data_IF_392776212048
#
_entry.id   IF_392776212048
#
_cell.length_a   1.000
_cell.length_b   1.000
_cell.length_c   1.000
_cell.angle_alpha   90.00
_cell.angle_beta   90.00
_cell.angle_gamma   90.00
#
_symmetry.space_group_name_H-M   'P 1'
#
loop_
_entity.id
_entity.type
_entity.pdbx_description
1 polymer ?
#
# COMPACT_ATOMS: atom_id res chain seq x y z
N UNK A 1 9.92 1.56 0.10
CA UNK A 1 9.55 1.91 1.59
C UNK A 1 8.61 1.35 2.38
N UNK A 2 9.44 1.66 3.39
CA UNK A 2 8.67 0.66 4.42
C UNK A 2 8.31 1.16 5.89
N UNK A 3 7.16 1.06 6.06
CA UNK A 3 6.15 1.39 7.34
C UNK A 3 5.93 0.87 8.26
N UNK A 4 4.81 0.67 8.75
CA UNK A 4 4.22 -0.07 10.28
C UNK A 4 3.09 0.40 10.67
N UNK A 5 2.16 -0.39 11.16
CA UNK A 5 0.80 -0.43 11.41
C UNK A 5 0.54 -1.36 12.39
N UNK A 6 0.12 -1.04 13.83
CA UNK A 6 -0.22 -1.72 14.82
C UNK A 6 -1.93 -1.78 14.31
N UNK A 7 -2.01 -3.21 14.92
CA UNK A 7 -3.46 -4.03 14.81
C UNK A 7 -4.44 -3.78 15.97
N UNK A 8 -5.05 -2.47 16.04
CA UNK A 8 -5.97 -2.41 17.13
C UNK A 8 -7.29 -3.08 17.43
N UNK A 9 -7.95 -3.69 18.43
CA UNK A 9 -9.21 -3.99 18.63
C UNK A 9 -10.33 -3.39 17.29
N UNK A 10 -10.16 -1.74 17.68
CA UNK A 10 -11.11 -1.50 16.22
C UNK A 10 -11.05 -1.76 14.87
N UNK A 11 -10.05 -2.19 14.64
CA UNK A 11 -9.41 -2.95 13.32
C UNK A 11 -9.83 -4.43 12.83
N UNK A 12 -10.36 -5.19 13.67
CA UNK A 12 -11.09 -6.47 13.92
C UNK A 12 -12.16 -6.87 12.93
N UNK A 13 -12.64 -8.13 12.69
CA UNK A 13 -14.23 -7.94 11.67
C UNK A 13 -14.93 -8.66 13.06
N UNK A 14 -15.74 -9.71 12.75
CA UNK A 14 -16.84 -10.29 13.61
C UNK A 14 -16.48 -11.53 14.01
N UNK A 15 -14.62 -11.86 13.26
CA UNK A 15 -14.37 -13.35 13.70
C UNK A 15 -12.67 -12.63 14.27
N UNK A 16 -13.03 -11.45 14.55
CA UNK A 16 -11.82 -11.30 15.41
C UNK A 16 -10.34 -11.45 14.78
N UNK A 17 -10.46 -11.08 13.17
CA UNK A 17 -9.26 -11.35 12.27
C UNK A 17 -9.32 -9.98 12.19
N UNK A 18 -8.46 -8.92 11.18
CA UNK A 18 -8.03 -7.59 10.56
C UNK A 18 -9.34 -7.50 9.71
N UNK A 19 -10.25 -6.86 9.47
CA UNK A 19 -10.74 -6.48 8.55
C UNK A 19 -9.61 -6.42 6.99
N UNK A 20 -10.43 -6.91 6.03
CA UNK A 20 -9.47 -7.15 4.83
C UNK A 20 -10.10 -5.45 4.40
N UNK A 21 -11.38 -5.04 3.97
CA UNK A 21 -11.01 -3.40 3.79
C UNK A 21 -10.16 -2.10 4.36
N UNK A 22 -9.59 -2.73 6.08
CA UNK A 22 -8.81 -1.64 6.24
C UNK A 22 -7.44 -2.09 6.13
N UNK A 23 -7.06 -3.41 5.94
CA UNK A 23 -6.13 -4.00 4.99
C UNK A 23 -5.63 -2.91 3.78
N UNK A 24 -6.66 -3.12 2.74
CA UNK A 24 -6.95 -2.19 1.67
C UNK A 24 -7.13 -0.90 1.84
N UNK A 25 -7.01 -0.24 2.47
CA UNK A 25 -6.85 1.12 2.77
C UNK A 25 -5.75 1.47 3.51
N UNK A 26 -5.16 1.02 4.31
CA UNK A 26 -3.87 1.17 4.62
C UNK A 26 -3.04 0.72 3.59
N UNK A 27 -2.76 -0.04 2.61
CA UNK A 27 -2.28 -0.52 0.92
C UNK A 27 -2.40 1.14 0.68
N UNK A 28 -3.80 1.29 0.18
CA UNK A 28 -3.57 2.50 -0.50
C UNK A 28 -2.75 3.73 0.11
N UNK A 29 -3.27 4.54 1.08
CA UNK A 29 -2.50 5.57 1.84
C UNK A 29 -1.36 5.27 1.84
N UNK A 30 -0.58 3.60 2.41
CA UNK A 30 1.35 3.80 2.10
C UNK A 30 1.42 4.20 0.80
N UNK A 31 1.12 3.38 0.18
CA UNK A 31 1.59 3.57 -1.59
C UNK A 31 1.36 5.03 -2.11
N UNK A 32 0.42 5.52 -1.93
CA UNK A 32 -0.02 6.76 -2.15
C UNK A 32 1.24 7.56 -1.43
N UNK A 33 1.32 7.98 -0.36
CA UNK A 33 3.13 8.37 0.52
C UNK A 33 3.87 8.25 0.06
N UNK A 34 4.40 6.70 -0.92
CA UNK A 34 5.49 6.47 -2.01
C UNK A 34 5.74 7.11 -2.98
N UNK A 35 4.39 7.35 -3.89
CA UNK A 35 4.07 7.80 -4.72
C UNK A 35 4.71 9.55 -4.94
N UNK A 36 3.76 10.10 -3.86
CA UNK A 36 4.23 11.36 -3.25
C UNK A 36 5.18 11.95 -3.41
N UNK A 37 6.12 11.15 -2.56
CA UNK A 37 7.56 11.28 -2.13
C UNK A 37 8.47 10.82 -3.47
N UNK A 38 8.12 10.16 -4.11
CA UNK A 38 8.93 9.64 -5.35
C UNK A 38 8.78 11.09 -6.55
N UNK A 39 7.59 12.03 -6.29
CA UNK A 39 7.23 12.65 -7.62
C UNK A 39 6.80 13.26 -6.66
N UNK A 40 7.74 14.74 -6.24
CA UNK A 40 7.45 16.15 -5.50
C UNK A 40 6.67 17.05 -6.52
N UNK A 41 5.46 17.27 -5.81
CA UNK A 41 4.95 18.20 -6.64
C UNK A 41 3.82 17.44 -7.67
N UNK A 42 3.79 16.85 -7.77
CA UNK A 42 2.85 15.64 -8.57
C UNK A 42 1.70 15.75 -8.30
N UNK A 43 0.38 15.17 -8.71
CA UNK A 43 -0.28 14.85 -8.01
C UNK A 43 -1.15 13.37 -8.51
N UNK A 44 -1.40 12.56 -7.51
CA UNK A 44 -1.84 11.66 -8.01
C UNK A 44 -3.13 10.59 -7.29
N UNK A 45 -3.65 9.67 -8.25
CA UNK A 45 -5.14 9.68 -7.80
C UNK A 45 -4.70 8.18 -8.14
N UNK A 46 -5.13 7.02 -7.25
CA UNK A 46 -5.27 5.72 -7.17
C UNK A 46 -6.43 5.03 -8.41
N UNK A 47 -5.79 4.11 -9.27
CA UNK A 47 -6.77 3.75 -10.42
C UNK A 47 -6.85 2.29 -10.24
N UNK A 48 -6.27 1.61 -9.26
CA UNK A 48 -6.56 0.11 -9.30
C UNK A 48 -5.82 -0.52 -8.24
N UNK A 49 -5.79 -1.81 -8.12
CA UNK A 49 -4.95 -2.49 -7.40
C UNK A 49 -5.70 -4.32 -8.40
N UNK A 50 -4.20 -4.95 -8.43
CA UNK A 50 -4.12 -6.24 -9.26
C UNK A 50 -3.73 -7.06 -8.39
N UNK A 51 -3.55 -8.05 -8.54
CA UNK A 51 -3.22 -9.47 -8.35
C UNK A 51 -3.20 -9.48 -6.31
N UNK A 52 -4.38 -8.83 -5.91
CA UNK A 52 -4.75 -9.03 -4.57
C UNK A 52 -4.81 -10.03 -3.95
N UNK A 53 -4.16 -10.13 -3.68
CA UNK A 53 -4.09 -11.54 -2.75
C UNK A 53 -3.52 -11.78 -1.53
N UNK A 54 -4.92 -11.89 -0.22
CA UNK A 54 -4.81 -12.31 1.35
C UNK A 54 -4.17 -13.86 1.60
N UNK A 55 -2.98 -13.80 1.87
CA UNK A 55 -2.30 -15.31 1.79
C UNK A 55 -2.81 -15.87 3.66
N UNK A 56 -2.97 -14.64 4.49
CA UNK A 56 -3.55 -15.53 5.94
C UNK A 56 -4.11 -14.24 6.55
N UNK A 57 -4.54 -14.83 7.63
CA UNK A 57 -5.46 -14.09 8.83
C UNK A 57 -4.05 -13.18 9.21
N UNK A 58 -4.60 -11.54 10.13
CA UNK A 58 -4.06 -10.86 10.46
C UNK A 58 -4.94 -11.34 12.05
N UNK A 59 -4.30 -11.71 13.06
CA UNK A 59 -4.40 -11.43 14.31
C UNK A 59 -4.42 -10.19 15.34
N UNK A 60 -4.98 -10.45 16.40
CA UNK A 60 -4.71 -9.22 17.34
C UNK A 60 -3.17 -9.21 17.40
N UNK A 61 -3.02 -7.79 18.38
CA UNK A 61 -1.72 -8.22 19.13
C UNK A 61 -0.65 -8.06 17.51
N UNK A 62 -0.58 -7.67 16.26
CA UNK A 62 0.18 -8.13 15.29
C UNK A 62 0.45 -6.45 15.06
N UNK A 63 2.08 -6.67 14.60
CA UNK A 63 2.88 -5.12 14.19
C UNK A 63 2.60 -5.68 12.06
N UNK A 64 2.28 -4.87 11.76
CA UNK A 64 2.11 -5.15 10.43
C UNK A 64 3.51 -4.32 9.38
N UNK A 65 4.53 -5.20 8.67
CA UNK A 65 5.57 -3.98 7.88
C UNK A 65 4.67 -3.97 6.69
N UNK A 66 4.78 -2.96 6.13
CA UNK A 66 4.97 -3.06 4.61
C UNK A 66 5.93 -2.55 4.01
N UNK A 67 6.20 -3.32 2.65
CA UNK A 67 7.27 -3.05 2.17
C UNK A 67 6.57 -2.41 0.94
N UNK A 68 6.70 -1.32 0.20
CA UNK A 68 6.31 -0.49 -0.69
C UNK A 68 7.70 0.07 -1.88
N UNK A 69 7.31 -0.68 -3.00
CA UNK A 69 8.38 -0.97 -4.31
C UNK A 69 8.22 -0.92 -5.86
N UNK A 70 9.08 0.18 -6.50
CA UNK A 70 8.12 0.78 -7.43
C UNK A 70 8.45 -0.68 -8.19
N UNK A 71 7.52 -0.98 -9.19
CA UNK A 71 7.33 -1.90 -9.76
C UNK A 71 7.53 -1.72 -11.66
N UNK A 72 6.85 -0.45 -11.84
CA UNK A 72 7.15 0.32 -13.77
C UNK A 72 6.32 1.48 -13.47
N UNK A 73 7.23 2.39 -14.61
CA UNK A 73 6.98 3.45 -14.84
C UNK A 73 6.28 3.58 -16.45
N UNK A 74 4.92 3.75 -16.32
CA UNK A 74 4.26 4.00 -17.63
C UNK A 74 4.15 5.82 -18.25
N UNK A 75 3.76 5.69 -18.90
CA UNK A 75 3.61 7.00 -19.92
C UNK A 75 2.98 8.53 -18.79
N UNK A 76 1.31 7.77 -18.13
CA UNK A 76 0.67 8.52 -17.05
C UNK A 76 0.60 8.31 -15.83
N UNK A 77 1.38 6.44 -15.91
CA UNK A 77 1.23 6.23 -14.89
C UNK A 77 2.17 5.70 -13.94
N UNK A 78 2.24 5.06 -12.86
CA UNK A 78 3.22 4.66 -11.63
C UNK A 78 2.68 3.76 -11.20
N UNK A 79 3.07 2.25 -10.94
CA UNK A 79 3.00 0.95 -10.19
C UNK A 79 4.09 0.95 -9.27
N UNK A 80 3.10 0.37 -8.02
CA UNK A 80 3.87 0.29 -7.08
C UNK A 80 3.37 -1.34 -6.33
N UNK A 81 4.64 -2.33 -5.88
CA UNK A 81 4.27 -3.77 -5.18
C UNK A 81 4.08 -3.58 -4.19
N UNK A 82 3.46 -3.69 -3.30
CA UNK A 82 3.49 -3.62 -1.65
C UNK A 82 3.01 -5.53 -1.39
N UNK A 83 4.27 -5.80 -0.43
CA UNK A 83 4.05 -7.11 0.65
C UNK A 83 4.01 -6.43 1.84
N UNK A 84 3.20 -7.09 2.52
CA UNK A 84 2.34 -6.82 4.09
C UNK A 84 3.10 -8.26 4.66
N UNK A 85 3.73 -7.91 6.01
CA UNK A 85 4.65 -8.83 6.77
C UNK A 85 3.22 -8.72 8.26
N UNK A 86 3.08 -9.90 8.96
CA UNK A 86 2.97 -9.72 9.98
C UNK A 86 4.16 -10.26 11.20
N UNK A 87 3.99 -9.45 12.08
CA UNK A 87 4.73 -10.31 13.42
C UNK A 87 4.00 -10.32 14.67
N UNK A 88 3.63 -11.13 15.56
CA UNK A 88 2.99 -10.94 16.63
C UNK A 88 4.07 -9.95 17.76
N UNK A 89 3.30 -9.68 18.91
CA UNK A 89 4.35 -8.88 19.58
C UNK A 89 5.07 -9.39 20.08
N UNK A 90 5.43 -10.40 20.26
CA UNK A 90 5.66 -11.67 21.36
C UNK A 90 6.80 -12.78 20.46
N UNK A 91 6.99 -12.33 19.09
CA UNK A 91 7.70 -12.69 18.69
C UNK A 91 8.72 -11.88 17.38
N UNK A 92 9.51 -12.66 17.14
CA UNK A 92 10.55 -11.96 16.15
C UNK A 92 10.43 -12.60 14.51
N UNK A 93 9.66 -13.60 14.61
CA UNK A 93 9.28 -14.27 13.40
C UNK A 93 8.54 -13.30 12.25
N UNK A 94 8.47 -13.31 11.12
CA UNK A 94 7.87 -12.32 10.34
C UNK A 94 7.03 -13.41 9.17
N UNK A 95 5.48 -13.30 9.16
CA UNK A 95 4.91 -14.04 7.59
C UNK A 95 4.66 -12.91 6.81
N UNK A 96 4.56 -13.55 5.67
CA UNK A 96 3.96 -12.67 4.59
C UNK A 96 2.09 -13.20 4.65
N UNK A 97 1.25 -12.07 4.81
CA UNK A 97 -0.32 -12.02 4.69
C UNK A 97 -0.94 -11.47 3.74
N UNK A 98 -0.11 -10.38 3.09
CA UNK A 98 -0.76 -9.97 1.89
C UNK A 98 0.58 -9.50 0.72
N UNK A 99 -0.25 -9.36 -0.58
CA UNK A 99 0.67 -8.48 -1.56
C UNK A 99 -0.31 -8.14 -2.53
N UNK A 100 -0.01 -6.77 -3.23
CA UNK A 100 -0.72 -7.00 -4.56
C UNK A 100 0.22 -5.66 -4.99
N UNK A 101 -0.52 -5.11 -6.58
CA UNK A 101 0.11 -4.26 -7.41
C UNK A 101 -0.79 -3.22 -7.24
N UNK A 102 -0.57 -1.72 -7.13
CA UNK A 102 -1.37 -0.41 -6.97
C UNK A 102 -0.70 0.07 -8.27
N UNK A 103 -1.83 1.01 -8.91
CA UNK A 103 -1.37 1.95 -9.92
C UNK A 103 -2.05 3.02 -9.54
N UNK A 104 -0.63 4.26 -9.74
CA UNK A 104 -1.64 5.30 -9.80
C UNK A 104 -1.15 6.39 -11.40
N UNK A 105 -2.16 7.39 -11.90
CA UNK A 105 -2.09 8.16 -12.39
C UNK A 105 -1.76 9.38 -11.95
N UNK A 106 -1.23 10.39 -12.79
CA UNK A 106 -0.73 11.75 -12.43
C UNK A 106 -1.96 12.39 -13.38
N UNK A 107 -2.02 13.20 -12.71
CA UNK A 107 -3.42 14.03 -13.01
C UNK A 107 -2.85 15.77 -12.63
N UNK A 108 -3.40 16.46 -13.67
CA UNK A 108 -3.08 17.93 -13.46
C UNK A 108 -4.19 18.88 -12.36
N UNK A 109 -4.20 20.23 -12.56
CA UNK A 109 -5.16 21.12 -11.88
C UNK A 109 -6.79 20.51 -12.00
N UNK A 110 -6.92 20.32 -13.89
CA UNK A 110 -8.06 19.98 -14.37
C UNK A 110 -8.48 18.72 -14.13
N UNK A 111 -8.10 17.60 -13.46
CA UNK A 111 -8.05 16.16 -13.19
C UNK A 111 -7.91 15.44 -14.42
N UNK A 112 -7.38 16.19 -15.68
CA UNK A 112 -6.72 15.40 -16.76
C UNK A 112 -5.87 14.65 -16.41
N UNK A 113 -5.00 13.37 -17.03
CA UNK A 113 -3.64 12.73 -17.29
C UNK A 113 -2.63 13.46 -17.85
N UNK A 114 -1.44 13.66 -16.72
CA UNK A 114 -0.62 14.22 -17.28
C UNK A 114 0.87 13.00 -17.24
N UNK A 115 1.65 13.41 -18.40
CA UNK A 115 2.78 12.77 -18.56
C UNK A 115 3.73 12.38 -16.85
N UNK A 116 4.23 11.44 -16.95
CA UNK A 116 5.49 11.39 -15.48
C UNK A 116 6.51 11.65 -16.23
N UNK A 117 7.04 13.01 -15.63
CA UNK A 117 8.20 13.40 -16.14
C UNK A 117 9.20 12.93 -15.43
N UNK A 118 10.68 12.97 -16.00
CA UNK A 118 11.29 12.19 -15.64
C UNK A 118 12.45 13.22 -15.04
N UNK A 119 13.30 12.80 -13.44
CA UNK A 119 13.98 13.57 -13.02
C UNK A 119 13.05 14.77 -12.45
N UNK A 120 12.14 14.17 -11.94
CA UNK A 120 11.42 14.55 -10.82
C UNK A 120 10.91 13.75 -10.01
N UNK A 121 11.85 13.54 -9.15
CA UNK A 121 12.05 12.79 -8.26
C UNK A 121 12.28 12.97 -6.71
#
# INVERSE_FOLDING_TARGET
MTSYKLVMPGDLNHYGFLFGGKMLMWVDEIAWMAVSGDYPGCHFVTVGMSEVTFHKSVHPQSVLRFETTKACVGRTSVTYHVEVFRRHIESSEETGVFTTDITFVRIGADGAKMPIEEGRS
#
